data_IF_273873623292
#
_entry.id   IF_273873623292
#
_cell.length_a   1.000
_cell.length_b   1.000
_cell.length_c   1.000
_cell.angle_alpha   90.00
_cell.angle_beta   90.00
_cell.angle_gamma   90.00
#
_symmetry.space_group_name_H-M   'P 1'
#
loop_
_entity.id
_entity.type
_entity.pdbx_description
1 polymer ?
#
# COMPACT_ATOMS: atom_id res chain seq x y z
N UNK A 1 15.51 22.57 -43.95
CA UNK A 1 14.72 21.62 -43.93
C UNK A 1 15.68 20.15 -43.56
N UNK A 2 15.45 19.85 -42.45
CA UNK A 2 15.98 19.07 -41.59
C UNK A 2 16.22 17.69 -42.20
N UNK A 3 17.28 17.30 -42.48
CA UNK A 3 17.58 15.66 -42.75
C UNK A 3 17.38 15.08 -41.63
N UNK A 4 16.65 14.19 -42.08
CA UNK A 4 16.81 12.67 -40.63
C UNK A 4 17.27 11.60 -41.14
N UNK A 5 18.04 11.12 -40.12
CA UNK A 5 19.50 10.17 -40.13
C UNK A 5 18.61 8.97 -39.84
N UNK A 6 18.42 7.70 -40.20
CA UNK A 6 17.42 6.36 -39.51
C UNK A 6 18.18 5.93 -38.78
N UNK A 7 19.06 6.22 -37.88
CA UNK A 7 20.13 5.64 -36.73
C UNK A 7 19.46 5.65 -35.54
N UNK A 8 18.50 6.80 -34.91
CA UNK A 8 18.02 7.66 -33.83
C UNK A 8 16.75 7.16 -33.14
N UNK A 9 16.25 6.09 -33.30
CA UNK A 9 15.16 5.72 -32.86
C UNK A 9 14.58 4.32 -32.52
N UNK A 10 15.81 4.01 -31.42
CA UNK A 10 15.72 3.05 -30.60
C UNK A 10 15.99 3.34 -29.20
N UNK A 11 15.79 3.86 -28.72
CA UNK A 11 16.00 4.08 -27.43
C UNK A 11 15.02 4.76 -26.37
N UNK A 12 13.61 4.19 -26.47
CA UNK A 12 11.95 5.20 -25.88
C UNK A 12 11.24 4.42 -25.26
N UNK A 13 11.56 2.87 -24.94
CA UNK A 13 10.66 1.81 -24.59
C UNK A 13 11.41 1.09 -23.25
N UNK A 14 11.47 2.05 -22.34
CA UNK A 14 11.78 1.51 -20.94
C UNK A 14 11.47 2.28 -19.81
N UNK A 15 10.44 2.71 -19.35
CA UNK A 15 9.56 3.14 -18.18
C UNK A 15 8.29 2.22 -17.75
N UNK A 16 8.36 1.22 -16.84
CA UNK A 16 8.01 0.79 -16.72
C UNK A 16 7.59 0.94 -15.17
N UNK A 17 7.14 2.05 -14.81
CA UNK A 17 6.98 2.50 -12.95
C UNK A 17 5.65 1.65 -12.81
N UNK A 18 6.02 0.91 -11.98
CA UNK A 18 5.21 -0.22 -10.63
C UNK A 18 4.12 0.60 -10.33
N UNK A 19 3.39 0.73 -10.86
CA UNK A 19 2.41 1.14 -9.65
C UNK A 19 1.28 0.51 -8.68
N UNK A 20 1.91 0.50 -7.67
CA UNK A 20 1.22 -0.01 -6.18
C UNK A 20 -0.16 0.07 -5.98
N UNK A 21 -1.16 -0.52 -6.95
CA UNK A 21 -2.52 -0.46 -6.99
C UNK A 21 -3.09 -1.37 -5.89
N UNK A 22 -4.29 -0.31 -5.02
CA UNK A 22 -4.71 -0.75 -4.03
C UNK A 22 -6.05 -0.95 -4.79
N UNK A 23 -6.41 -2.86 -3.71
CA UNK A 23 -7.69 -2.67 -4.32
C UNK A 23 -8.75 -1.51 -3.85
N UNK A 24 -10.31 -1.53 -4.49
CA UNK A 24 -11.11 -0.65 -3.97
C UNK A 24 -11.98 -1.15 -2.39
N UNK A 25 -11.94 -2.41 -2.32
CA UNK A 25 -12.11 -3.36 -1.27
C UNK A 25 -11.46 -2.72 0.10
N UNK A 26 -10.06 -2.03 0.00
CA UNK A 26 -9.39 -2.02 0.91
C UNK A 26 -9.03 -0.59 1.00
N UNK A 27 -9.28 0.35 0.15
CA UNK A 27 -9.48 1.80 0.11
C UNK A 27 -10.70 2.18 1.28
N UNK A 28 -12.28 1.24 0.70
CA UNK A 28 -13.13 1.55 1.77
C UNK A 28 -12.73 0.64 2.79
N UNK A 29 -12.50 -0.38 3.32
CA UNK A 29 -12.22 -0.58 4.69
C UNK A 29 -11.48 -0.17 5.24
N UNK A 30 -10.77 0.45 4.68
CA UNK A 30 -9.65 1.24 5.40
C UNK A 30 -9.42 2.75 5.47
N UNK A 31 -10.54 3.40 5.03
CA UNK A 31 -10.62 4.73 4.58
C UNK A 31 -10.48 5.67 6.32
N UNK A 32 -11.49 5.14 7.57
CA UNK A 32 -11.45 5.49 8.43
C UNK A 32 -10.20 5.39 8.77
N UNK A 33 -9.18 4.17 9.38
CA UNK A 33 -7.80 4.23 9.63
C UNK A 33 -6.86 5.25 8.77
N UNK A 34 -7.39 5.42 7.55
CA UNK A 34 -6.19 5.87 7.11
C UNK A 34 -6.11 7.65 7.71
N UNK A 35 -7.73 8.02 7.92
CA UNK A 35 -8.07 9.09 8.26
C UNK A 35 -7.30 9.58 9.59
N UNK A 36 -7.80 8.69 10.54
CA UNK A 36 -7.28 8.49 12.10
C UNK A 36 -5.99 8.37 12.22
N UNK A 37 -5.29 7.57 11.72
CA UNK A 37 -3.85 7.48 12.28
C UNK A 37 -2.38 7.28 11.19
N UNK A 38 -3.21 8.06 10.01
CA UNK A 38 -1.99 8.19 8.50
C UNK A 38 -2.66 9.13 7.70
N UNK A 39 -2.67 10.09 8.07
CA UNK A 39 -3.46 11.51 7.75
C UNK A 39 -2.68 11.60 6.45
N UNK A 40 -2.72 12.77 5.06
CA UNK A 40 -1.55 13.04 4.30
C UNK A 40 -1.11 12.70 3.70
N UNK A 41 -0.95 10.92 3.72
CA UNK A 41 -0.67 10.03 3.03
C UNK A 41 -1.24 9.46 2.13
N UNK A 42 -0.41 9.08 0.69
CA UNK A 42 -1.39 8.87 -0.69
C UNK A 42 -1.37 7.35 -0.32
N UNK A 43 -2.78 7.22 -0.74
CA UNK A 43 -2.73 5.98 -1.15
C UNK A 43 -2.40 5.23 -1.64
N UNK A 44 -1.60 4.07 -1.26
CA UNK A 44 -0.55 2.67 -2.50
C UNK A 44 0.67 3.53 -2.54
N UNK A 45 0.97 4.15 -1.45
CA UNK A 45 2.44 4.61 -1.36
C UNK A 45 2.88 3.79 -0.11
N UNK A 46 4.15 3.74 -0.29
CA UNK A 46 5.57 2.91 0.71
C UNK A 46 5.03 3.54 2.17
N UNK A 47 5.22 4.73 2.22
CA UNK A 47 5.08 5.52 3.61
C UNK A 47 3.35 5.34 4.37
N UNK A 48 2.06 5.34 3.82
CA UNK A 48 1.23 5.28 3.90
C UNK A 48 1.35 3.45 4.68
N UNK A 49 1.44 2.31 4.01
CA UNK A 49 1.94 0.80 3.88
C UNK A 49 2.92 0.97 5.52
N UNK A 50 4.05 1.70 5.84
CA UNK A 50 4.92 1.85 6.62
C UNK A 50 4.05 2.26 8.50
N UNK A 51 3.20 3.74 7.34
CA UNK A 51 2.44 3.89 8.91
C UNK A 51 1.39 3.02 9.53
N UNK A 52 0.49 2.42 8.56
CA UNK A 52 -0.41 1.62 9.27
C UNK A 52 0.20 0.15 9.90
N UNK A 53 1.64 -0.42 9.11
CA UNK A 53 1.94 -1.22 9.77
C UNK A 53 2.69 -0.98 11.57
N UNK A 54 3.07 0.15 11.37
CA UNK A 54 3.00 0.70 12.59
C UNK A 54 1.93 1.40 13.77
N UNK A 55 0.52 1.36 13.13
CA UNK A 55 -0.27 1.58 13.80
C UNK A 55 -1.41 0.56 13.39
N UNK A 56 -0.96 -0.85 13.45
CA UNK A 56 -1.37 -1.89 13.22
C UNK A 56 -2.36 -2.84 14.28
N UNK A 57 -2.06 -2.58 15.50
CA UNK A 57 -2.36 -2.65 16.88
C UNK A 57 -4.08 -1.39 16.96
N UNK A 58 -4.11 -0.36 16.09
CA UNK A 58 -5.10 0.56 16.30
C UNK A 58 -6.16 0.53 15.06
N UNK A 59 -5.40 -0.36 14.36
CA UNK A 59 -6.72 -0.32 12.94
C UNK A 59 -7.95 -1.50 13.15
N UNK A 60 -8.72 -0.62 12.69
CA UNK A 60 -10.54 -1.61 12.52
C UNK A 60 -9.88 -2.88 12.30
N UNK A 61 -10.66 -3.96 12.91
CA UNK A 61 -10.89 -5.34 12.11
C UNK A 61 -11.62 -5.40 10.99
N UNK A 62 -12.07 -4.53 10.30
CA UNK A 62 -12.77 -4.80 8.71
C UNK A 62 -11.70 -4.52 7.60
N UNK A 63 -10.50 -3.34 7.98
CA UNK A 63 -9.54 -3.12 7.45
C UNK A 63 -8.03 -4.29 7.46
N UNK A 64 -7.94 -4.30 8.82
CA UNK A 64 -6.81 -5.66 8.70
C UNK A 64 -7.65 -6.76 8.11
N UNK A 65 -8.48 -7.23 8.00
CA UNK A 65 -9.66 -8.50 7.09
C UNK A 65 -9.31 -8.06 5.77
N UNK A 66 -9.01 -6.77 5.18
CA UNK A 66 -9.39 -6.24 3.75
C UNK A 66 -7.98 -6.27 3.47
N UNK A 67 -6.83 -6.06 4.28
CA UNK A 67 -5.11 -5.78 4.11
C UNK A 67 -4.99 -7.57 3.42
N UNK A 68 -5.53 -8.50 4.34
CA UNK A 68 -5.25 -9.85 4.41
C UNK A 68 -6.04 -10.33 3.08
N UNK A 69 -7.25 -10.17 2.88
CA UNK A 69 -8.12 -10.97 1.26
C UNK A 69 -7.01 -10.08 0.77
N UNK A 70 -6.92 -9.14 0.33
CA UNK A 70 -6.06 -8.49 -0.91
C UNK A 70 -4.69 -8.45 -1.23
N UNK A 71 -3.83 -9.01 0.41
CA UNK A 71 -2.82 -9.96 -0.01
C UNK A 71 -1.69 -8.27 -0.22
N UNK A 72 -2.17 -7.38 1.12
CA UNK A 72 -1.52 -6.47 1.46
C UNK A 72 -0.30 -6.37 2.33
N UNK A 73 -0.87 -7.24 3.07
CA UNK A 73 -0.14 -8.09 4.11
C UNK A 73 -0.41 -9.60 4.69
N UNK A 74 0.19 -10.25 4.79
CA UNK A 74 -0.13 -11.62 5.52
C UNK A 74 -0.74 -11.65 6.36
N UNK A 75 -1.74 -12.70 6.55
CA UNK A 75 -2.06 -13.37 7.81
C UNK A 75 -1.45 -13.65 9.70
N UNK A 76 -0.31 -14.03 9.19
CA UNK A 76 0.83 -14.30 9.83
C UNK A 76 1.11 -12.85 9.90
N UNK A 77 1.23 -11.31 9.79
CA UNK A 77 1.89 -10.61 9.35
C UNK A 77 0.24 -9.85 11.23
N UNK A 78 -0.73 -10.03 10.60
CA UNK A 78 -1.74 -9.63 11.25
C UNK A 78 -1.72 -10.25 12.70
N UNK A 79 -1.68 -11.66 12.88
CA UNK A 79 -1.56 -12.84 14.03
C UNK A 79 -0.36 -12.19 14.83
N UNK A 80 0.73 -12.00 14.50
CA UNK A 80 1.96 -11.36 14.80
C UNK A 80 1.11 -9.97 15.76
N UNK A 81 1.21 -8.80 14.75
CA UNK A 81 -0.05 -7.54 15.38
C UNK A 81 -1.13 -7.75 17.01
N UNK A 82 -1.97 -8.72 16.46
CA UNK A 82 -2.96 -9.37 17.53
C UNK A 82 -1.83 -9.95 18.89
N UNK A 83 -0.98 -10.94 18.77
CA UNK A 83 -0.13 -11.42 19.89
C UNK A 83 0.83 -10.36 20.31
N UNK A 84 0.96 -9.42 19.70
CA UNK A 84 1.61 -7.99 20.51
C UNK A 84 0.82 -7.13 21.63
N UNK A 85 -0.61 -7.11 21.12
CA UNK A 85 -1.32 -6.50 22.10
C UNK A 85 -1.90 -7.23 23.42
N UNK A 86 -2.23 -8.72 22.97
CA UNK A 86 -2.60 -9.60 24.23
C UNK A 86 -0.90 -9.41 25.20
N UNK A 87 -0.24 -9.15 24.89
CA UNK A 87 0.98 -9.18 25.92
C UNK A 87 1.64 -7.58 26.72
N UNK A 88 0.40 -6.68 25.76
CA UNK A 88 0.71 -5.12 26.33
C UNK A 88 -0.65 -4.78 27.33
N UNK A 89 -1.40 -6.10 27.72
CA UNK A 89 -2.25 -5.64 28.28
C UNK A 89 -2.56 -6.51 29.41
#
# INVERSE_FOLDING_TARGET
MLKLNAAAIAALLAMSGNAFAVSEAVKIACKPDYIAYCNNMVVGSSQLRACMKSNALKLSKPCLQALVDNKEVTKADVDDYVAKTKKAN
#
